data_IF_592502985528
#
_entry.id   IF_592502985528
#
_cell.length_a   1.000
_cell.length_b   1.000
_cell.length_c   1.000
_cell.angle_alpha   90.00
_cell.angle_beta   90.00
_cell.angle_gamma   90.00
#
_symmetry.space_group_name_H-M   'P 1'
#
loop_
_entity.id
_entity.type
_entity.pdbx_description
1 polymer ?
#
# COMPACT_ATOMS: atom_id res chain seq x y z
N UNK A 1 -11.91 43.80 52.50
CA UNK A 1 -12.10 42.74 51.85
C UNK A 1 -11.80 42.19 50.29
N UNK A 2 -10.86 41.66 49.92
CA UNK A 2 -10.53 41.70 48.56
C UNK A 2 -11.20 40.29 48.21
N UNK A 3 -11.70 40.21 47.55
CA UNK A 3 -12.39 39.50 46.63
C UNK A 3 -11.45 38.82 45.48
N UNK A 4 -10.45 37.58 44.99
CA UNK A 4 -9.96 36.73 44.19
C UNK A 4 -10.38 36.47 43.14
N UNK A 5 -10.73 36.75 41.95
CA UNK A 5 -10.99 35.85 40.94
C UNK A 5 -10.73 34.80 40.84
N UNK A 6 -11.73 33.66 41.01
CA UNK A 6 -10.47 32.37 40.43
C UNK A 6 -10.88 32.59 39.35
N UNK A 7 -9.40 32.14 38.63
CA UNK A 7 -9.27 31.88 37.22
C UNK A 7 -9.63 30.40 36.88
N UNK A 8 -11.33 30.24 36.58
CA UNK A 8 -11.35 28.88 36.58
C UNK A 8 -10.72 28.46 34.97
N UNK A 9 -9.58 27.81 34.81
CA UNK A 9 -8.74 27.11 34.01
C UNK A 9 -9.91 26.24 33.34
N UNK A 10 -10.36 26.32 32.29
CA UNK A 10 -10.79 25.56 31.35
C UNK A 10 -10.29 25.08 30.32
N UNK A 11 -9.62 23.92 30.69
CA UNK A 11 -8.63 22.52 30.71
C UNK A 11 -9.82 21.87 29.30
N UNK A 12 -9.57 22.74 27.67
CA UNK A 12 -10.09 22.20 26.39
C UNK A 12 -8.94 21.02 26.25
N UNK A 13 -10.05 19.88 26.66
CA UNK A 13 -9.44 18.52 26.31
C UNK A 13 -9.66 18.78 24.86
N UNK A 14 -8.88 18.60 23.93
CA UNK A 14 -9.10 18.50 22.76
C UNK A 14 -8.96 17.14 22.68
N UNK A 15 -9.90 16.91 21.63
CA UNK A 15 -10.08 15.59 21.39
C UNK A 15 -8.88 15.10 20.71
N UNK A 16 -8.27 14.03 21.06
CA UNK A 16 -7.27 13.36 20.20
C UNK A 16 -7.56 12.81 19.32
N UNK A 17 -7.94 13.99 17.96
CA UNK A 17 -7.93 13.03 16.56
C UNK A 17 -6.68 11.81 16.06
N UNK A 18 -6.78 10.95 16.38
CA UNK A 18 -5.81 10.11 15.79
C UNK A 18 -5.84 10.35 14.57
N UNK A 19 -4.37 11.04 14.28
CA UNK A 19 -3.72 11.55 12.44
C UNK A 19 -3.17 10.08 12.52
N UNK A 20 -4.31 9.76 11.21
CA UNK A 20 -3.96 8.48 10.48
C UNK A 20 -2.68 9.43 9.39
N UNK A 21 -1.83 8.02 9.83
CA UNK A 21 -0.38 8.45 8.71
C UNK A 21 -0.26 8.02 7.58
N UNK A 22 1.02 8.33 6.96
CA UNK A 22 0.85 7.93 5.62
C UNK A 22 1.95 6.24 5.45
N UNK A 23 1.63 5.84 4.35
CA UNK A 23 2.53 4.29 3.71
C UNK A 23 3.08 5.29 2.56
N UNK A 24 4.44 5.32 2.73
CA UNK A 24 5.44 5.81 1.47
C UNK A 24 5.19 4.05 0.67
N UNK A 25 4.85 4.08 0.07
CA UNK A 25 5.81 3.07 -1.15
C UNK A 25 6.65 3.38 -1.55
N UNK A 26 8.18 2.44 -2.16
CA UNK A 26 8.74 2.45 -2.83
C UNK A 26 8.45 1.62 -4.19
N UNK A 27 8.39 1.23 -5.37
CA UNK A 27 8.19 0.52 -5.55
C UNK A 27 10.05 0.24 -6.47
N UNK A 28 10.83 -1.05 -5.92
CA UNK A 28 11.95 -1.51 -6.73
C UNK A 28 11.69 -2.24 -8.21
N UNK A 29 13.20 -2.01 -9.01
CA UNK A 29 13.23 -3.22 -10.09
C UNK A 29 12.41 -3.34 -11.14
N UNK A 30 11.67 -1.96 -11.56
CA UNK A 30 10.73 -1.69 -12.97
C UNK A 30 11.88 -1.63 -13.72
N UNK A 31 11.61 -2.57 -14.77
CA UNK A 31 12.39 -2.61 -15.61
C UNK A 31 13.02 -1.77 -16.89
N UNK A 32 11.58 -0.89 -16.81
CA UNK A 32 11.77 0.43 -17.76
C UNK A 32 10.63 1.98 -17.62
N UNK A 33 10.43 2.49 -18.51
CA UNK A 33 9.68 3.33 -18.30
C UNK A 33 8.32 3.48 -19.33
N UNK A 34 8.01 2.73 -19.54
CA UNK A 34 6.37 1.52 -20.39
C UNK A 34 5.59 1.79 -19.08
N UNK A 35 4.63 2.32 -20.28
CA UNK A 35 2.75 1.95 -19.37
C UNK A 35 3.19 2.62 -17.85
N UNK A 36 2.31 2.11 -16.94
CA UNK A 36 1.92 2.13 -15.36
C UNK A 36 2.88 1.55 -14.42
N UNK A 37 3.40 1.61 -13.70
CA UNK A 37 2.91 0.34 -11.83
C UNK A 37 1.87 0.86 -11.72
N UNK A 38 1.32 -0.04 -10.87
CA UNK A 38 -0.18 -0.09 -10.39
C UNK A 38 -0.58 -1.76 -9.39
N UNK A 39 -1.33 -0.83 -8.33
CA UNK A 39 -1.40 -1.93 -7.12
C UNK A 39 -2.54 -1.71 -6.46
N UNK A 40 -2.93 -2.76 -5.77
CA UNK A 40 -3.57 -2.77 -4.07
C UNK A 40 -3.70 -3.03 -3.50
N UNK A 41 -4.22 -2.03 -2.36
CA UNK A 41 -3.48 -2.68 -0.94
C UNK A 41 -5.12 -3.15 -0.54
N UNK A 42 -4.83 -4.08 0.08
CA UNK A 42 -5.94 -5.12 0.81
C UNK A 42 -5.36 -4.93 2.36
N UNK A 43 -6.92 -5.11 2.87
CA UNK A 43 -6.80 -4.63 4.15
C UNK A 43 -7.45 -6.20 5.43
N UNK A 44 -7.56 -7.34 4.35
CA UNK A 44 -8.31 -8.70 4.76
C UNK A 44 -7.75 -9.53 3.54
N UNK A 45 -7.61 -10.93 4.45
CA UNK A 45 -7.47 -12.08 3.83
C UNK A 45 -8.70 -12.78 2.79
N UNK A 46 -10.27 -12.56 2.99
CA UNK A 46 -10.97 -12.60 2.13
C UNK A 46 -11.36 -11.72 1.02
N UNK A 47 -10.67 -10.15 1.16
CA UNK A 47 -10.63 -9.54 -0.22
C UNK A 47 -9.52 -9.83 -0.56
N UNK A 48 -8.20 -10.41 -0.62
CA UNK A 48 -7.08 -10.44 -1.09
C UNK A 48 -7.04 -11.09 -2.61
N UNK A 49 -6.08 -10.30 -3.13
CA UNK A 49 -6.44 -10.22 -4.51
C UNK A 49 -7.44 -10.05 -5.99
N UNK A 50 -9.02 -9.97 -4.86
CA UNK A 50 -9.81 -9.38 -5.52
C UNK A 50 -10.13 -7.32 -5.71
N UNK A 51 -9.04 -6.86 -6.88
CA UNK A 51 -9.20 -5.85 -7.13
C UNK A 51 -10.56 -4.93 -6.88
N UNK A 52 -11.37 -5.28 -7.13
CA UNK A 52 -13.37 -4.72 -6.79
C UNK A 52 -13.10 -4.62 -4.83
N UNK A 53 -12.60 -5.21 -4.61
CA UNK A 53 -12.32 -5.15 -3.30
C UNK A 53 -11.85 -4.69 -2.46
N UNK A 54 -10.49 -4.21 -2.76
CA UNK A 54 -9.38 -3.26 -2.72
C UNK A 54 -9.49 -2.08 -1.65
N UNK A 55 -8.88 -2.26 -0.54
CA UNK A 55 -8.64 -1.00 0.70
C UNK A 55 -8.83 0.23 -0.10
N UNK A 56 -7.51 0.39 -1.22
CA UNK A 56 -7.05 1.04 -1.85
C UNK A 56 -6.55 0.92 -2.96
N UNK A 57 -6.34 1.55 -4.07
CA UNK A 57 -5.43 1.47 -5.45
C UNK A 57 -4.30 2.62 -5.84
N UNK A 58 -3.90 2.53 -6.65
CA UNK A 58 -3.16 3.38 -7.00
C UNK A 58 -2.16 3.03 -8.82
N UNK A 59 -2.25 4.11 -9.37
CA UNK A 59 -1.37 4.07 -10.89
C UNK A 59 -0.57 5.15 -10.44
N UNK A 60 0.45 4.52 -11.16
CA UNK A 60 1.93 5.92 -11.52
C UNK A 60 2.11 5.54 -12.68
N UNK A 61 3.10 6.64 -13.49
CA UNK A 61 3.69 6.66 -14.66
C UNK A 61 4.91 5.04 -14.29
N UNK A 62 5.47 4.38 -15.65
CA UNK A 62 6.56 3.96 -15.20
C UNK A 62 8.01 4.58 -15.21
N UNK A 63 8.87 4.38 -14.40
CA UNK A 63 10.26 5.04 -14.72
C UNK A 63 10.99 3.84 -14.71
N UNK A 64 12.19 3.56 -15.18
CA UNK A 64 13.21 2.61 -14.91
C UNK A 64 13.86 2.61 -13.51
N UNK A 65 14.04 1.79 -12.86
CA UNK A 65 14.37 1.59 -11.05
C UNK A 65 13.08 1.81 -10.68
N UNK A 66 12.89 3.21 -10.00
CA UNK A 66 12.09 2.93 -8.97
C UNK A 66 11.23 4.02 -9.17
N UNK A 67 9.50 3.84 -8.59
CA UNK A 67 8.67 4.84 -8.76
C UNK A 67 8.03 4.46 -7.40
N UNK A 68 7.58 5.78 -6.68
CA UNK A 68 7.22 5.92 -5.23
C UNK A 68 5.67 6.52 -5.51
N UNK A 69 4.91 5.85 -4.48
CA UNK A 69 3.37 6.07 -3.93
C UNK A 69 3.33 6.46 -2.41
N UNK A 70 2.14 7.61 -2.17
CA UNK A 70 1.86 7.81 -1.20
C UNK A 70 0.40 7.12 -0.66
N UNK A 71 0.32 6.50 0.16
CA UNK A 71 -1.43 6.43 0.32
C UNK A 71 -0.89 7.02 2.03
N UNK A 72 -2.03 8.64 1.53
CA UNK A 72 -2.37 8.92 3.10
C UNK A 72 -3.74 9.04 3.85
N UNK A 73 -3.49 9.00 4.97
CA UNK A 73 -4.61 9.48 6.13
C UNK A 73 -5.45 7.33 6.52
N UNK A 74 -4.33 6.90 6.41
CA UNK A 74 -4.27 4.94 6.50
C UNK A 74 -4.52 4.72 7.91
N UNK A 75 -5.59 4.35 8.21
CA UNK A 75 -5.49 3.49 9.35
C UNK A 75 -5.02 2.62 10.01
N UNK A 76 -4.92 2.74 11.22
CA UNK A 76 -3.51 1.19 12.13
C UNK A 76 -4.27 0.11 11.36
N UNK A 77 -3.87 -1.00 10.92
CA UNK A 77 -4.48 -1.90 10.57
C UNK A 77 -3.12 -3.22 10.29
N UNK A 78 -3.71 -4.13 9.93
CA UNK A 78 -3.05 -5.14 8.81
C UNK A 78 -3.10 -5.20 7.40
N UNK A 79 -1.89 -4.86 6.63
CA UNK A 79 -2.43 -4.87 5.04
C UNK A 79 -1.64 -5.36 4.06
N UNK A 80 -1.75 -5.99 3.03
CA UNK A 80 -1.10 -6.34 2.41
C UNK A 80 -1.32 -5.87 1.00
N UNK A 81 0.48 -5.63 0.56
CA UNK A 81 0.19 -5.29 -1.52
C UNK A 81 0.42 -6.02 -2.38
N UNK A 82 -0.26 -6.03 -3.65
CA UNK A 82 0.26 -6.25 -4.81
C UNK A 82 0.51 -5.14 -5.46
N UNK A 83 1.47 -5.88 -6.24
CA UNK A 83 2.14 -4.32 -7.31
C UNK A 83 2.38 -4.80 -8.66
N UNK A 84 2.18 -4.22 -9.80
CA UNK A 84 3.00 -5.02 -11.26
C UNK A 84 3.00 -4.07 -12.04
N UNK A 85 3.61 -3.92 -12.81
CA UNK A 85 4.63 -3.00 -13.86
C UNK A 85 3.11 -3.42 -15.36
N UNK A 86 2.09 -2.94 -15.00
CA UNK A 86 1.47 -2.80 -16.62
C UNK A 86 2.61 -1.80 -17.64
N UNK A 87 2.79 -2.88 -18.47
CA UNK A 87 3.88 -2.36 -19.88
C UNK A 87 3.07 -1.87 -20.55
N UNK A 88 2.07 -2.31 -21.27
CA UNK A 88 1.27 -1.79 -22.34
C UNK A 88 0.07 -0.77 -21.91
N UNK A 89 0.46 -0.94 -20.97
CA UNK A 89 -1.05 -0.02 -20.16
C UNK A 89 -2.73 -0.42 -20.22
N UNK A 90 -2.69 -2.23 -19.94
CA UNK A 90 -4.65 -2.35 -20.48
C UNK A 90 -4.51 -2.63 -19.51
N UNK A 91 -4.52 -2.38 -18.11
CA UNK A 91 -5.07 -2.72 -17.13
C UNK A 91 -5.07 -3.78 -16.43
N UNK A 92 -4.26 -4.54 -16.68
CA UNK A 92 -4.12 -5.72 -16.26
C UNK A 92 -3.39 -6.90 -16.66
N UNK A 93 -2.39 -7.91 -15.27
CA UNK A 93 -1.33 -7.97 -15.16
C UNK A 93 -1.53 -9.60 -16.60
N UNK A 94 -0.71 -9.11 -17.20
CA UNK A 94 -0.65 -10.19 -18.62
C UNK A 94 -0.17 -11.48 -17.90
N UNK A 95 -0.73 -12.87 -18.39
CA UNK A 95 0.19 -13.98 -18.41
C UNK A 95 0.12 -14.47 -19.75
N UNK A 96 1.15 -15.67 -19.74
CA UNK A 96 0.93 -16.46 -20.85
C UNK A 96 0.03 -17.61 -20.81
N UNK A 97 -0.18 -19.11 -21.53
CA UNK A 97 -1.04 -19.65 -21.80
C UNK A 97 -1.10 -20.89 -20.65
N UNK A 98 -0.09 -20.60 -19.98
CA UNK A 98 0.00 -21.47 -18.76
C UNK A 98 0.12 -20.82 -17.11
N UNK A 99 -0.79 -19.62 -17.58
CA UNK A 99 -1.06 -18.38 -16.43
C UNK A 99 -0.02 -17.91 -15.86
N UNK A 100 0.94 -18.03 -16.04
CA UNK A 100 2.36 -17.27 -15.37
C UNK A 100 2.34 -15.61 -16.27
N UNK A 101 2.56 -15.75 -15.15
CA UNK A 101 2.95 -13.59 -15.32
C UNK A 101 4.12 -13.16 -16.58
N UNK A 102 3.67 -12.37 -17.39
CA UNK A 102 4.41 -12.52 -18.52
C UNK A 102 5.20 -10.41 -17.96
N UNK A 103 4.59 -10.28 -17.44
CA UNK A 103 4.63 -9.04 -16.67
C UNK A 103 5.57 -8.52 -15.67
N UNK A 104 5.96 -7.65 -15.20
CA UNK A 104 6.25 -7.87 -13.60
C UNK A 104 6.05 -7.63 -12.35
N UNK A 105 5.73 -8.25 -11.02
CA UNK A 105 4.52 -8.20 -10.24
C UNK A 105 5.90 -8.46 -8.85
N UNK A 106 4.91 -8.25 -7.78
CA UNK A 106 5.62 -8.27 -6.30
C UNK A 106 4.84 -7.73 -5.45
N UNK A 107 5.24 -8.48 -4.01
CA UNK A 107 4.32 -8.67 -3.25
C UNK A 107 5.23 -7.31 -1.94
N UNK A 108 4.11 -7.25 -1.09
CA UNK A 108 4.75 -6.98 0.59
C UNK A 108 5.33 -8.40 0.97
N UNK A 109 6.14 -7.41 2.09
CA UNK A 109 7.66 -8.43 2.44
C UNK A 109 8.38 -9.51 1.42
N UNK A 110 8.39 -8.76 -0.05
CA UNK A 110 9.17 -9.64 -0.99
C UNK A 110 8.20 -10.95 -0.82
N UNK A 111 6.68 -11.25 -0.58
CA UNK A 111 6.28 -12.85 -0.49
C UNK A 111 6.18 -13.08 -1.75
N UNK A 112 6.52 -14.47 -1.72
CA UNK A 112 6.21 -15.32 -3.22
C UNK A 112 5.43 -16.62 -2.99
N UNK A 113 4.61 -16.96 -3.69
CA UNK A 113 3.67 -18.05 -3.64
C UNK A 113 4.31 -19.19 -4.69
N UNK A 114 3.46 -20.50 -4.24
CA UNK A 114 3.95 -21.71 -4.66
C UNK A 114 2.96 -22.38 -5.50
N UNK A 115 3.55 -22.14 -7.29
CA UNK A 115 2.23 -22.03 -8.05
C UNK A 115 0.96 -20.91 -8.07
N UNK A 116 1.27 -20.05 -7.64
CA UNK A 116 0.55 -18.74 -7.78
C UNK A 116 0.77 -17.71 -6.92
N UNK A 117 -0.25 -16.65 -6.46
CA UNK A 117 -0.14 -15.66 -5.62
C UNK A 117 0.44 -16.10 -4.28
N UNK A 118 0.96 -15.06 -3.32
CA UNK A 118 1.12 -15.91 -1.68
C UNK A 118 0.28 -15.91 -1.42
N UNK A 119 -0.22 -16.10 -0.26
CA UNK A 119 -1.38 -15.90 1.05
C UNK A 119 -1.44 -14.38 1.35
N UNK A 120 -2.51 -13.97 1.45
CA UNK A 120 -2.66 -12.38 2.71
C UNK A 120 -1.63 -12.86 3.92
N UNK A 121 -1.57 -13.95 4.56
CA UNK A 121 -0.73 -13.72 5.63
C UNK A 121 0.89 -13.53 5.67
N UNK A 122 1.16 -14.06 4.37
CA UNK A 122 2.84 -13.94 4.50
C UNK A 122 3.04 -12.84 3.15
N UNK A 123 2.26 -11.45 2.89
CA UNK A 123 2.46 -10.39 2.12
C UNK A 123 1.74 -9.60 3.16
N UNK A 124 1.20 -9.81 4.28
CA UNK A 124 0.96 -8.86 5.45
C UNK A 124 1.94 -8.03 6.53
N UNK A 125 1.61 -6.91 6.27
CA UNK A 125 2.47 -6.23 7.29
C UNK A 125 1.81 -5.68 8.43
N UNK A 126 2.38 -5.23 9.91
CA UNK A 126 1.53 -4.43 10.56
C UNK A 126 1.21 -2.94 10.36
N UNK A 127 0.83 -1.94 10.06
CA UNK A 127 0.83 -0.58 10.26
C UNK A 127 -0.17 0.08 11.43
N UNK A 128 0.85 0.84 12.07
CA UNK A 128 0.35 1.31 13.43
C UNK A 128 -0.24 2.51 13.58
N UNK A 129 -0.26 3.20 12.46
CA UNK A 129 -1.35 4.18 11.91
C UNK A 129 0.02 5.58 12.17
N UNK A 130 1.18 5.54 12.28
CA UNK A 130 2.50 6.60 11.60
C UNK A 130 3.10 5.93 11.02
N UNK A 131 3.56 7.52 10.31
CA UNK A 131 4.25 7.14 9.03
C UNK A 131 5.17 6.14 8.86
N UNK A 132 5.14 5.20 8.02
CA UNK A 132 6.40 3.95 7.55
C UNK A 132 6.35 4.12 6.18
N UNK A 133 7.46 3.43 5.77
CA UNK A 133 8.17 2.93 4.43
C UNK A 133 8.04 1.48 4.27
N UNK A 134 7.84 1.06 3.10
CA UNK A 134 7.89 -0.22 2.63
C UNK A 134 8.31 -0.10 0.94
N UNK A 135 9.11 -1.20 0.81
CA UNK A 135 9.94 -1.30 -0.63
C UNK A 135 9.33 -2.80 -1.04
N UNK A 136 8.60 -2.27 -2.19
CA UNK A 136 8.25 -3.94 -2.94
C UNK A 136 9.00 -4.22 -4.12
N UNK A 137 9.63 -5.51 -4.33
CA UNK A 137 10.43 -5.66 -5.77
C UNK A 137 9.68 -6.54 -6.43
N UNK A 138 9.60 -5.79 -7.42
CA UNK A 138 9.37 -6.53 -8.86
C UNK A 138 10.04 -7.49 -9.30
N UNK A 139 9.23 -8.77 -10.13
CA UNK A 139 9.89 -10.09 -10.25
C UNK A 139 9.44 -9.97 -12.05
N UNK A 140 10.33 -10.76 -13.13
CA UNK A 140 9.96 -10.46 -14.20
C UNK A 140 10.13 -12.30 -14.73
#
# INVERSE_FOLDING_TARGET
MRLIPQALALCLLLPNAAIAGDLALTVDGVQDGKGNVQGALYDSESTFMNVAQAHAKFRVPAAAGQVQYVFHDLKPGKYALAVFHDANANGQLDKNSYGVPTEGYGFSNDAQGSGGPPKFGQAAFDYDGTNKSITVSLNY
#
